data_IF_143003245429
#
_entry.id   IF_143003245429
#
_cell.length_a   1.000
_cell.length_b   1.000
_cell.length_c   1.000
_cell.angle_alpha   90.00
_cell.angle_beta   90.00
_cell.angle_gamma   90.00
#
_symmetry.space_group_name_H-M   'P 1'
#
loop_
_entity.id
_entity.type
_entity.pdbx_description
1 polymer ?
#
# COMPACT_ATOMS: atom_id res chain seq x y z
N UNK A 1 2.89 -3.45 -16.47
CA UNK A 1 3.36 -1.93 -16.53
C UNK A 1 3.55 -1.69 -14.79
N UNK A 2 4.41 -0.63 -14.50
CA UNK A 2 5.09 0.10 -13.34
C UNK A 2 4.01 1.12 -13.43
N UNK A 3 3.27 1.24 -12.31
CA UNK A 3 2.68 2.52 -12.41
C UNK A 3 3.71 3.90 -11.31
N UNK A 4 3.86 4.66 -11.69
CA UNK A 4 4.87 5.41 -11.25
C UNK A 4 4.12 6.94 -10.84
N UNK A 5 3.94 7.06 -9.21
CA UNK A 5 3.97 8.03 -8.27
C UNK A 5 4.75 9.01 -7.65
N UNK A 6 4.51 10.55 -7.94
CA UNK A 6 5.33 11.57 -7.17
C UNK A 6 4.21 11.70 -6.25
N UNK A 7 5.06 11.89 -4.92
CA UNK A 7 4.61 12.85 -3.64
C UNK A 7 4.94 14.13 -3.25
N UNK A 8 4.20 15.01 -3.68
CA UNK A 8 5.10 16.24 -2.91
C UNK A 8 4.27 16.72 -1.19
N UNK A 9 4.90 17.25 -0.31
CA UNK A 9 4.88 18.39 0.46
C UNK A 9 3.88 17.91 1.07
N UNK A 10 3.06 17.77 2.10
CA UNK A 10 1.77 17.54 2.40
C UNK A 10 0.52 16.33 1.44
N UNK A 11 1.01 15.48 0.19
CA UNK A 11 0.09 14.71 -0.14
C UNK A 11 0.52 13.62 0.29
N UNK A 12 -0.44 12.98 0.69
CA UNK A 12 -0.76 11.47 1.25
C UNK A 12 -1.69 10.57 0.10
N UNK A 13 -1.49 9.29 0.47
CA UNK A 13 -2.76 8.38 0.20
C UNK A 13 -3.14 7.84 1.47
N UNK A 14 -4.81 8.01 1.74
CA UNK A 14 -5.27 7.47 2.94
C UNK A 14 -5.04 5.69 2.73
N UNK A 15 -5.49 5.06 3.49
CA UNK A 15 -5.34 3.70 4.13
C UNK A 15 -6.24 2.98 2.93
N UNK A 16 -6.08 2.08 1.51
CA UNK A 16 -6.90 1.03 1.22
C UNK A 16 -6.41 -0.18 1.03
N UNK A 17 -7.08 -0.88 0.47
CA UNK A 17 -6.62 -2.20 0.18
C UNK A 17 -6.28 -2.04 -1.65
N UNK A 18 -5.73 -3.19 -1.85
CA UNK A 18 -5.16 -3.23 -3.17
C UNK A 18 -5.87 -4.43 -3.93
N UNK A 19 -6.80 -4.85 -3.07
CA UNK A 19 -7.32 -6.53 -3.30
C UNK A 19 -8.96 -5.32 -3.99
N UNK A 20 -9.84 -6.36 -4.93
CA UNK A 20 -11.00 -5.40 -5.48
C UNK A 20 -12.16 -6.44 -4.42
N UNK A 21 -12.40 -5.56 -3.53
CA UNK A 21 -13.20 -6.45 -2.86
C UNK A 21 -14.90 -6.55 -3.78
N UNK A 22 -15.46 -7.66 -3.34
CA UNK A 22 -16.62 -8.15 -4.19
C UNK A 22 -17.74 -7.41 -4.19
N UNK A 23 -17.82 -6.51 -2.89
CA UNK A 23 -19.03 -5.78 -2.20
C UNK A 23 -18.87 -4.42 -3.01
N UNK A 24 -17.70 -3.80 -3.23
CA UNK A 24 -17.34 -2.67 -3.91
C UNK A 24 -17.35 -2.92 -5.29
N UNK A 25 -16.45 -3.51 -5.77
CA UNK A 25 -16.01 -3.69 -7.48
C UNK A 25 -17.17 -5.27 -8.31
N UNK A 26 -17.57 -5.46 -7.54
CA UNK A 26 -18.11 -6.84 -8.10
C UNK A 26 -17.38 -8.33 -8.43
N UNK A 27 -17.83 -9.46 -8.78
CA UNK A 27 -16.79 -10.17 -9.09
C UNK A 27 -16.16 -10.24 -9.84
N UNK A 28 -14.27 -10.07 -9.34
CA UNK A 28 -13.38 -10.13 -10.92
C UNK A 28 -13.11 -11.48 -11.25
N UNK A 29 -12.66 -11.60 -12.53
CA UNK A 29 -12.09 -12.47 -13.17
C UNK A 29 -10.47 -12.84 -12.64
N UNK A 30 -9.90 -11.53 -12.32
CA UNK A 30 -8.08 -12.29 -11.86
C UNK A 30 -8.53 -10.90 -10.57
N UNK A 31 -7.83 -10.62 -9.57
CA UNK A 31 -7.60 -10.75 -8.08
C UNK A 31 -5.61 -10.17 -8.28
N UNK A 32 -5.51 -8.86 -7.75
CA UNK A 32 -4.51 -8.46 -7.11
C UNK A 32 -3.66 -9.26 -6.06
N UNK A 33 -2.86 -10.12 -5.67
CA UNK A 33 -2.67 -11.34 -5.10
C UNK A 33 -1.47 -10.79 -3.93
N UNK A 34 -0.36 -9.59 -4.47
CA UNK A 34 0.54 -8.96 -4.13
C UNK A 34 0.95 -7.49 -4.71
N UNK A 35 1.47 -6.78 -3.82
CA UNK A 35 2.09 -5.63 -4.37
C UNK A 35 3.58 -5.55 -4.17
N UNK A 36 3.95 -4.59 -5.15
CA UNK A 36 5.39 -4.75 -4.94
C UNK A 36 5.78 -2.80 -5.31
N UNK A 37 6.23 -2.04 -4.15
CA UNK A 37 6.24 -0.97 -4.30
C UNK A 37 8.17 -0.43 -4.89
N UNK A 38 8.39 0.03 -5.76
CA UNK A 38 9.94 -0.15 -5.62
C UNK A 38 10.02 1.67 -5.33
N UNK A 39 10.59 2.13 -4.08
CA UNK A 39 11.16 3.30 -3.79
C UNK A 39 12.06 3.90 -4.89
N UNK A 40 11.53 5.12 -5.60
CA UNK A 40 12.62 5.51 -6.46
C UNK A 40 13.43 7.04 -5.69
N UNK A 41 12.88 7.34 -4.74
CA UNK A 41 13.78 8.87 -4.10
C UNK A 41 14.04 8.25 -2.60
N UNK A 42 14.73 8.76 -1.81
CA UNK A 42 14.66 8.66 -0.13
C UNK A 42 13.70 9.79 0.16
N UNK A 43 13.45 9.86 0.77
CA UNK A 43 12.50 10.89 1.91
C UNK A 43 12.74 11.05 3.33
N UNK A 44 13.20 12.41 3.20
CA UNK A 44 13.56 12.95 4.08
C UNK A 44 13.05 12.99 5.27
N UNK A 45 11.91 13.27 5.77
CA UNK A 45 10.71 13.11 6.63
C UNK A 45 9.27 12.47 6.28
N UNK A 46 8.89 11.99 6.71
CA UNK A 46 7.44 11.27 6.33
C UNK A 46 7.29 10.44 5.33
N UNK A 47 6.20 10.07 4.80
CA UNK A 47 6.22 9.32 3.26
C UNK A 47 6.06 8.06 3.04
N UNK A 48 6.13 7.43 4.63
CA UNK A 48 6.50 6.39 5.05
C UNK A 48 5.05 5.62 4.81
N UNK A 49 5.56 4.39 4.08
CA UNK A 49 4.48 3.14 3.93
C UNK A 49 3.56 2.69 4.79
N UNK A 50 2.75 2.38 5.14
CA UNK A 50 2.19 2.49 6.24
C UNK A 50 1.20 1.36 6.23
N UNK A 51 1.21 0.05 7.24
CA UNK A 51 0.19 -0.97 8.01
C UNK A 51 -0.63 -0.44 9.03
N UNK A 52 -2.13 -0.22 9.10
CA UNK A 52 -2.28 0.36 10.40
C UNK A 52 -2.86 -0.32 11.32
N UNK A 53 -3.39 -1.47 10.33
CA UNK A 53 -3.66 -3.04 11.56
C UNK A 53 -2.56 -4.06 11.43
N UNK A 54 -1.05 -3.54 11.05
CA UNK A 54 -0.28 -4.45 12.18
C UNK A 54 0.08 -4.34 13.55
N UNK A 55 0.96 -5.36 14.55
CA UNK A 55 0.48 -4.67 16.00
C UNK A 55 -0.65 -4.82 16.16
N UNK A 56 -1.57 -5.45 16.24
CA UNK A 56 -2.81 -5.72 17.17
C UNK A 56 -4.05 -4.32 17.22
N UNK A 57 -3.65 -3.48 16.30
CA UNK A 57 -4.73 -2.29 16.05
C UNK A 57 -5.97 -2.84 15.19
N UNK A 58 -6.09 -3.99 14.69
CA UNK A 58 -7.55 -4.10 14.32
C UNK A 58 -8.37 -4.40 14.80
N UNK A 59 -8.68 -4.20 15.99
CA UNK A 59 -10.21 -3.66 16.94
C UNK A 59 -9.94 -1.76 17.41
N UNK A 60 -9.14 -1.39 16.87
CA UNK A 60 -9.53 0.29 17.30
C UNK A 60 -10.44 0.59 16.47
N UNK A 61 -10.61 1.86 16.74
CA UNK A 61 -11.55 3.31 16.23
C UNK A 61 -10.71 3.74 14.97
N UNK A 62 -10.14 3.42 13.90
CA UNK A 62 -8.67 3.07 13.08
C UNK A 62 -9.73 4.02 12.32
N UNK A 63 -9.36 5.57 11.88
CA UNK A 63 -9.40 6.29 10.54
C UNK A 63 -8.80 6.14 9.81
N UNK A 64 -9.23 6.14 8.32
CA UNK A 64 -7.99 5.34 7.38
C UNK A 64 -7.12 6.72 7.07
N UNK A 65 -7.53 7.83 7.37
CA UNK A 65 -6.59 9.53 6.57
C UNK A 65 -5.50 9.23 7.99
N UNK A 66 -5.01 9.00 8.87
CA UNK A 66 -4.56 8.64 9.97
C UNK A 66 -3.26 8.37 9.76
N UNK A 67 -2.21 8.13 10.21
CA UNK A 67 -0.94 7.94 9.68
C UNK A 67 0.36 6.81 10.94
N UNK A 68 -0.46 5.61 11.43
CA UNK A 68 -0.31 4.81 12.50
C UNK A 68 0.26 3.23 12.00
N UNK A 69 0.56 2.28 13.22
CA UNK A 69 1.21 1.11 12.91
C UNK A 69 2.40 0.84 12.59
N UNK A 70 2.60 -0.06 11.26
CA UNK A 70 3.79 -0.60 11.13
C UNK A 70 4.18 0.51 9.74
N UNK A 71 5.33 1.38 10.16
CA UNK A 71 6.13 2.38 8.60
C UNK A 71 7.01 1.92 8.46
N UNK A 72 6.71 1.74 6.87
CA UNK A 72 8.69 1.41 6.21
C UNK A 72 8.77 3.36 5.33
N UNK A 73 9.85 3.55 6.02
CA UNK A 73 10.54 4.75 5.64
C UNK A 73 11.03 4.22 3.96
N UNK A 74 10.74 5.25 3.02
CA UNK A 74 11.01 5.58 1.62
C UNK A 74 12.35 5.62 1.54
N UNK A 75 13.03 4.61 1.14
CA UNK A 75 15.08 4.31 0.73
C UNK A 75 15.17 4.35 -0.67
N UNK A 76 15.45 5.10 -1.71
CA UNK A 76 15.86 4.87 -2.98
C UNK A 76 16.28 3.37 -2.86
N UNK A 77 16.08 2.89 -4.11
CA UNK A 77 16.36 1.72 -4.49
C UNK A 77 15.66 0.18 -3.86
N UNK A 78 14.97 0.12 -2.45
CA UNK A 78 14.30 -0.41 -1.58
C UNK A 78 13.40 -1.27 -2.32
N UNK A 79 13.19 -2.21 -2.20
CA UNK A 79 11.34 -2.52 -2.82
C UNK A 79 10.83 -3.37 -1.36
N UNK A 80 9.37 -3.40 -1.49
CA UNK A 80 8.78 -3.81 -0.31
C UNK A 80 7.63 -4.77 -0.78
N UNK A 81 7.46 -5.72 -0.68
CA UNK A 81 6.38 -6.81 -1.17
C UNK A 81 5.59 -6.68 0.04
N UNK A 82 4.14 -7.01 -0.59
CA UNK A 82 3.30 -7.31 0.79
C UNK A 82 2.06 -8.02 0.09
N UNK A 83 1.29 -8.86 0.44
CA UNK A 83 0.45 -9.78 -0.05
C UNK A 83 -1.28 -8.97 0.22
N UNK A 84 -2.25 -8.93 -0.12
CA UNK A 84 -3.27 -8.38 -0.39
C UNK A 84 -4.42 -9.46 -0.04
N UNK A 85 -3.61 -10.87 -0.12
CA UNK A 85 -4.66 -12.24 -0.47
C UNK A 85 -4.14 -12.55 0.94
N UNK A 86 -4.70 -14.05 1.67
CA UNK A 86 -4.41 -15.07 2.06
C UNK A 86 -4.21 -16.14 1.43
N UNK A 87 -3.24 -17.20 1.08
CA UNK A 87 -3.51 -18.29 0.31
C UNK A 87 -4.42 -19.45 0.27
N UNK A 88 -5.41 -19.20 0.63
CA UNK A 88 -6.78 -19.66 0.66
C UNK A 88 -7.50 -18.54 -0.09
N UNK A 89 -7.21 -17.43 -0.74
CA UNK A 89 -7.82 -16.20 -1.27
C UNK A 89 -8.78 -15.65 -0.83
N UNK A 90 -8.78 -14.64 0.13
CA UNK A 90 -9.73 -14.36 1.13
C UNK A 90 -8.56 -13.14 0.76
N UNK A 91 -9.31 -11.95 1.36
CA UNK A 91 -8.76 -11.03 1.38
C UNK A 91 -7.62 -10.54 3.07
N UNK A 92 -6.70 -10.64 2.81
CA UNK A 92 -6.38 -10.22 4.48
C UNK A 92 -6.23 -8.35 4.58
N UNK A 93 -6.93 -8.51 6.32
CA UNK A 93 -7.06 -7.43 6.48
C UNK A 93 -6.04 -7.16 6.94
N UNK A 94 -4.48 -7.22 7.19
CA UNK A 94 -3.83 -6.66 7.72
C UNK A 94 -3.11 -5.88 6.36
N UNK A 95 -3.20 -6.29 5.32
CA UNK A 95 -2.79 -5.64 4.14
C UNK A 95 -3.18 -4.27 3.59
N UNK A 96 -4.02 -3.71 4.58
CA UNK A 96 -4.85 -2.74 4.38
C UNK A 96 -3.25 -1.68 4.03
N UNK A 97 -3.25 -0.33 3.53
CA UNK A 97 -1.84 0.11 3.77
C UNK A 97 -2.10 1.39 3.08
N UNK A 98 -1.57 2.81 3.65
CA UNK A 98 -1.60 4.13 2.88
C UNK A 98 0.00 4.58 2.75
N UNK A 99 -0.28 5.41 2.18
CA UNK A 99 1.20 6.18 2.06
C UNK A 99 1.22 7.68 3.45
N UNK A 100 1.90 7.75 4.47
CA UNK A 100 2.09 8.71 5.48
C UNK A 100 2.66 9.84 4.52
N UNK A 101 1.64 11.30 4.87
CA UNK A 101 1.89 12.28 4.41
C UNK A 101 3.76 12.89 4.38
N UNK A 102 4.07 13.32 3.28
CA UNK A 102 5.30 13.46 2.99
C UNK A 102 5.66 15.28 3.66
N UNK A 103 6.35 15.01 5.03
CA UNK A 103 6.85 16.28 5.46
C UNK A 103 8.01 17.09 4.98
N UNK A 104 9.01 16.16 4.54
CA UNK A 104 10.07 16.93 3.82
C UNK A 104 10.60 16.44 2.91
N UNK A 105 11.39 16.61 1.59
CA UNK A 105 11.52 16.14 0.18
C UNK A 105 10.45 15.69 -0.46
N UNK A 106 10.84 15.02 -1.28
CA UNK A 106 9.49 14.37 -2.17
C UNK A 106 9.89 12.69 -2.54
N UNK A 107 8.11 12.13 -2.51
CA UNK A 107 8.47 10.84 -2.88
C UNK A 107 8.41 10.39 -3.91
N UNK A 108 9.02 9.88 -4.98
CA UNK A 108 8.99 8.48 -5.73
C UNK A 108 8.42 7.37 -5.71
N UNK A 109 7.76 6.39 -6.23
CA UNK A 109 7.67 5.25 -6.18
C UNK A 109 6.80 4.48 -7.18
N UNK A 110 7.64 3.05 -7.51
CA UNK A 110 6.99 2.41 -8.57
C UNK A 110 5.97 1.32 -8.12
N UNK A 111 5.09 0.98 -8.25
CA UNK A 111 3.91 -0.06 -7.55
C UNK A 111 3.75 -1.05 -8.92
N UNK A 112 4.11 -2.09 -8.98
CA UNK A 112 3.67 -3.33 -9.68
C UNK A 112 2.51 -4.33 -8.85
N UNK A 113 1.05 -3.88 -8.98
CA UNK A 113 0.36 -5.18 -8.87
C UNK A 113 0.43 -6.48 -9.35
N UNK A 114 0.80 -7.78 -9.16
CA UNK A 114 0.80 -9.06 -8.88
C UNK A 114 -0.43 -9.62 -9.14
N UNK A 115 -0.90 -10.24 -10.19
CA UNK A 115 -2.04 -10.82 -10.69
C UNK A 115 -1.79 -12.36 -10.38
N UNK A 116 -3.22 -12.92 -10.22
CA UNK A 116 -2.79 -14.49 -10.01
C UNK A 116 -3.26 -15.12 -11.75
N UNK A 117 -3.92 -14.33 -12.43
CA UNK A 117 -4.32 -14.91 -13.53
C UNK A 117 -2.99 -13.41 -14.38
N UNK A 118 -2.56 -14.34 -15.88
CA UNK A 118 -2.00 -13.68 -16.72
C UNK A 118 -2.96 -12.70 -17.50
N UNK A 119 -3.28 -11.06 -17.45
CA UNK A 119 -3.69 -10.45 -18.54
C UNK A 119 -3.15 -10.75 -19.74
N UNK A 120 -4.51 -11.49 -20.71
CA UNK A 120 -3.74 -11.25 -21.85
C UNK A 120 -3.96 -9.71 -22.68
#
# INVERSE_FOLDING_TARGET
AYNVLRYEVGQKYNSHYDAFHPAEYGPQKSQRIASFLLYLSDVEEGGETMFPYENDNIDSNYDYVQCIGLKVKPRQGDGLLFYSLFSNGTIDPTSIHGSCPVIKGEKWVATKWIRNEEQE
#
